data_IF_179078282035
#
_entry.id   IF_179078282035
#
_cell.length_a   1.000
_cell.length_b   1.000
_cell.length_c   1.000
_cell.angle_alpha   90.00
_cell.angle_beta   90.00
_cell.angle_gamma   90.00
#
_symmetry.space_group_name_H-M   'P 1'
#
loop_
_entity.id
_entity.type
_entity.pdbx_description
1 polymer ?
#
# COMPACT_ATOMS: atom_id res chain seq x y z
N UNK A 1 15.49 1.43 -15.65
CA UNK A 1 15.20 0.97 -14.11
C UNK A 1 15.07 1.38 -13.13
N UNK A 2 14.02 1.81 -12.49
CA UNK A 2 14.03 2.53 -11.59
C UNK A 2 14.58 1.94 -9.94
N UNK A 3 15.78 1.61 -9.44
CA UNK A 3 16.18 0.57 -8.57
C UNK A 3 16.04 1.34 -7.44
N UNK A 4 15.17 0.48 -6.44
CA UNK A 4 15.33 1.06 -5.07
C UNK A 4 16.55 1.44 -4.33
N UNK A 5 16.07 1.67 -2.93
CA UNK A 5 17.09 2.25 -2.25
C UNK A 5 18.38 1.13 -2.27
N UNK A 6 19.89 1.44 -2.67
CA UNK A 6 20.45 0.95 -2.78
C UNK A 6 20.68 -0.23 -3.87
N UNK A 7 20.34 -0.22 -4.75
CA UNK A 7 20.58 -0.09 -6.17
C UNK A 7 20.36 -1.57 -6.37
N UNK A 8 19.23 -2.20 -5.98
CA UNK A 8 18.94 -4.07 -5.49
C UNK A 8 17.63 -3.67 -6.47
N UNK A 9 17.48 -5.16 -7.04
CA UNK A 9 15.99 -5.40 -7.90
C UNK A 9 15.39 -5.84 -7.05
N UNK A 10 14.06 -6.28 -6.71
CA UNK A 10 13.45 -6.75 -5.81
C UNK A 10 12.35 -7.27 -6.56
N UNK A 11 12.10 -8.53 -6.71
CA UNK A 11 10.51 -9.50 -6.95
C UNK A 11 9.46 -9.17 -5.58
N UNK A 12 8.80 -8.50 -5.83
CA UNK A 12 7.55 -8.19 -5.11
C UNK A 12 6.74 -9.44 -5.21
N UNK A 13 6.19 -10.03 -4.18
CA UNK A 13 5.30 -11.51 -4.06
C UNK A 13 3.75 -10.38 -3.80
N UNK A 14 2.87 -10.94 -5.29
CA UNK A 14 1.68 -10.24 -4.93
C UNK A 14 0.55 -11.13 -5.04
N UNK A 15 -0.83 -11.18 -4.22
CA UNK A 15 -1.69 -11.46 -4.08
C UNK A 15 -2.26 -12.53 -5.45
N UNK A 16 -3.32 -13.25 -5.69
CA UNK A 16 -4.22 -13.82 -6.85
C UNK A 16 -5.16 -12.79 -7.17
N UNK A 17 -5.02 -11.90 -5.89
CA UNK A 17 -6.94 -11.02 -6.15
C UNK A 17 -6.05 -9.63 -6.79
N UNK A 18 -4.24 -9.20 -6.57
CA UNK A 18 -3.96 -8.00 -7.00
C UNK A 18 -3.48 -8.67 -8.78
N UNK A 19 -3.08 -9.92 -8.91
CA UNK A 19 -2.82 -10.80 -9.77
C UNK A 19 -3.87 -10.85 -11.00
N UNK A 20 -5.14 -11.24 -10.40
CA UNK A 20 -6.25 -10.45 -11.31
C UNK A 20 -6.62 -9.50 -11.31
N UNK A 21 -6.51 -8.26 -10.54
CA UNK A 21 -6.70 -6.98 -10.99
C UNK A 21 -5.54 -6.40 -11.96
N UNK A 22 -4.63 -7.37 -12.14
CA UNK A 22 -3.50 -6.54 -13.58
C UNK A 22 -3.76 -7.24 -14.54
N UNK A 23 -3.99 -8.59 -14.74
CA UNK A 23 -4.86 -9.08 -16.17
C UNK A 23 -5.46 -8.53 -16.64
N UNK A 24 -7.20 -8.13 -15.89
CA UNK A 24 -7.79 -7.33 -16.13
C UNK A 24 -7.46 -5.65 -16.62
N UNK A 25 -5.87 -5.25 -15.96
CA UNK A 25 -6.13 -4.25 -16.02
C UNK A 25 -4.83 -4.07 -17.63
N UNK A 26 -4.14 -5.13 -17.98
CA UNK A 26 -3.15 -5.50 -19.38
C UNK A 26 -4.45 -5.66 -19.97
N UNK A 27 -5.47 -6.55 -20.25
CA UNK A 27 -6.73 -6.75 -20.92
C UNK A 27 -7.39 -5.48 -21.61
N UNK A 28 -7.83 -4.82 -20.48
CA UNK A 28 -8.30 -3.26 -20.82
C UNK A 28 -7.16 -2.30 -21.83
N UNK A 29 -6.16 -2.67 -21.79
CA UNK A 29 -4.71 -1.96 -23.07
C UNK A 29 -4.91 -2.40 -24.26
N UNK A 30 -5.81 -3.72 -24.27
CA UNK A 30 -5.45 -4.48 -25.82
C UNK A 30 -4.19 -5.11 -25.66
N UNK A 31 -3.91 -5.70 -24.41
CA UNK A 31 -2.72 -6.79 -23.93
C UNK A 31 -2.85 -7.76 -23.43
N UNK A 32 -1.86 -8.92 -24.10
CA UNK A 32 -2.12 -10.02 -22.87
C UNK A 32 -2.41 -9.91 -21.55
N UNK A 33 -2.95 -10.54 -21.18
CA UNK A 33 -3.55 -11.65 -19.79
C UNK A 33 -1.92 -10.86 -18.73
N UNK A 34 -1.45 -11.91 -18.95
CA UNK A 34 0.34 -11.68 -18.87
C UNK A 34 1.18 -11.34 -19.33
N UNK A 35 2.41 -10.74 -19.51
CA UNK A 35 3.58 -10.47 -19.81
C UNK A 35 3.95 -11.49 -20.71
N UNK A 36 4.57 -11.32 -22.21
CA UNK A 36 5.56 -11.93 -22.74
C UNK A 36 6.82 -11.85 -22.43
N UNK A 37 7.68 -13.10 -22.63
CA UNK A 37 9.00 -13.26 -22.42
C UNK A 37 9.79 -11.88 -23.19
N UNK A 38 10.60 -11.12 -22.35
CA UNK A 38 11.46 -9.72 -23.07
C UNK A 38 10.23 -8.52 -22.92
N UNK A 39 9.05 -9.15 -23.13
CA UNK A 39 8.37 -7.76 -23.08
C UNK A 39 8.77 -6.70 -22.48
N UNK A 40 9.07 -4.94 -22.66
CA UNK A 40 9.00 -3.94 -22.16
C UNK A 40 8.29 -2.57 -22.04
N UNK A 41 6.79 -3.59 -22.06
CA UNK A 41 5.63 -2.92 -22.07
C UNK A 41 5.28 -2.17 -20.19
N UNK A 42 5.46 -0.96 -20.01
CA UNK A 42 5.20 -0.36 -18.56
C UNK A 42 4.10 -1.26 -18.17
N UNK A 43 4.33 -1.74 -16.67
CA UNK A 43 3.62 -1.32 -15.60
C UNK A 43 1.61 -0.75 -15.76
N UNK A 44 2.41 0.75 -15.71
CA UNK A 44 1.44 1.14 -15.54
C UNK A 44 1.71 2.24 -16.67
N UNK A 45 0.38 2.15 -17.44
CA UNK A 45 0.56 3.63 -18.22
C UNK A 45 0.37 4.73 -18.32
N UNK A 46 0.56 6.04 -18.85
CA UNK A 46 0.43 7.46 -18.90
C UNK A 46 -0.98 7.29 -19.49
N UNK A 47 -1.70 8.16 -18.82
CA UNK A 47 -3.40 8.74 -18.84
C UNK A 47 -3.74 9.58 -20.54
N UNK A 48 -2.74 9.93 -20.93
CA UNK A 48 -2.08 10.64 -22.05
C UNK A 48 -1.45 10.98 -22.94
N UNK A 49 -1.13 9.96 -24.05
CA UNK A 49 0.26 9.64 -24.76
C UNK A 49 0.66 8.75 -24.42
N UNK A 50 2.03 8.18 -25.28
CA UNK A 50 2.47 6.65 -25.70
C UNK A 50 3.49 6.60 -24.01
N UNK A 51 3.55 4.95 -23.89
CA UNK A 51 4.65 4.92 -22.92
C UNK A 51 4.39 4.37 -21.08
N UNK A 52 4.89 4.77 -20.38
CA UNK A 52 4.89 4.02 -19.12
C UNK A 52 4.74 5.87 -17.68
N UNK A 53 3.81 5.71 -16.94
CA UNK A 53 4.22 6.77 -16.12
C UNK A 53 5.45 7.35 -15.55
N UNK A 54 5.88 7.98 -15.48
CA UNK A 54 7.66 8.97 -15.31
C UNK A 54 7.70 9.68 -14.19
N UNK A 55 6.55 10.14 -13.73
CA UNK A 55 6.11 10.85 -12.35
C UNK A 55 5.33 10.45 -11.40
N UNK A 56 6.04 10.17 -9.97
CA UNK A 56 5.07 9.70 -9.25
C UNK A 56 3.76 10.49 -8.62
N UNK A 57 3.53 12.10 -8.95
CA UNK A 57 2.94 12.76 -9.16
C UNK A 57 1.10 12.17 -9.71
N UNK A 58 1.16 11.04 -10.53
CA UNK A 58 0.44 10.78 -11.68
C UNK A 58 -0.50 9.76 -10.61
N UNK A 59 0.37 9.18 -10.20
CA UNK A 59 -0.33 7.91 -8.89
C UNK A 59 -0.81 8.63 -7.89
N UNK A 60 -0.16 9.61 -7.26
CA UNK A 60 -0.75 10.00 -6.32
C UNK A 60 -2.03 10.90 -6.63
N UNK A 61 -2.26 12.08 -7.48
CA UNK A 61 -3.63 12.43 -8.09
C UNK A 61 -4.19 11.37 -8.53
N UNK A 62 -4.21 9.74 -8.81
CA UNK A 62 -5.25 8.73 -8.62
C UNK A 62 -5.68 8.27 -7.10
N UNK A 63 -4.55 8.25 -6.15
CA UNK A 63 -4.58 7.50 -4.97
C UNK A 63 -5.34 8.90 -3.85
N UNK A 64 -5.01 10.07 -3.94
CA UNK A 64 -6.37 11.23 -3.33
C UNK A 64 -7.77 11.27 -4.00
N UNK A 65 -8.01 10.51 -5.68
CA UNK A 65 -8.99 10.91 -5.56
C UNK A 65 -10.01 9.53 -4.62
N UNK A 66 -8.74 8.46 -4.95
CA UNK A 66 -9.88 7.42 -4.21
C UNK A 66 -10.08 7.74 -2.81
N UNK A 67 -9.30 8.26 -1.82
CA UNK A 67 -9.60 8.88 -0.84
C UNK A 67 -10.35 10.01 -0.56
N UNK A 68 -10.68 10.91 -1.68
CA UNK A 68 -11.59 12.08 -1.82
C UNK A 68 -12.98 11.14 -1.59
N UNK A 69 -12.89 10.40 -2.26
CA UNK A 69 -14.69 9.50 -2.73
C UNK A 69 -14.76 8.88 -1.73
N UNK A 70 -13.81 8.08 -0.92
CA UNK A 70 -13.85 7.27 -0.10
C UNK A 70 -14.61 8.24 1.22
N UNK A 71 -14.01 9.57 1.80
CA UNK A 71 -14.05 10.34 2.90
C UNK A 71 -15.49 10.74 2.36
N UNK A 72 -15.88 11.34 1.11
CA UNK A 72 -17.28 11.51 1.21
C UNK A 72 -17.84 10.28 1.53
N UNK A 73 -18.15 9.39 1.08
CA UNK A 73 -19.27 8.42 1.33
C UNK A 73 -18.55 7.80 2.57
N UNK A 74 -17.79 7.91 3.49
CA UNK A 74 -17.97 8.22 5.04
C UNK A 74 -18.57 9.24 5.23
N UNK A 75 -18.50 10.32 5.18
CA UNK A 75 -19.52 11.42 5.71
C UNK A 75 -20.97 11.44 5.06
N UNK A 76 -21.46 10.68 3.83
CA UNK A 76 -22.49 10.48 3.75
C UNK A 76 -23.49 9.16 4.59
N UNK A 77 -22.44 8.44 4.86
CA UNK A 77 -22.81 6.72 6.16
C UNK A 77 -22.59 7.42 7.32
N UNK A 78 -22.73 8.90 7.92
CA UNK A 78 -22.39 9.45 9.15
C UNK A 78 -21.13 9.63 10.19
N UNK A 79 -20.19 8.90 9.40
CA UNK A 79 -18.76 8.43 9.95
C UNK A 79 -17.94 9.11 9.79
N UNK A 80 -17.92 10.51 10.44
CA UNK A 80 -17.57 11.72 10.08
C UNK A 80 -15.87 11.52 11.16
N UNK A 81 -16.02 10.67 12.38
CA UNK A 81 -14.12 10.49 12.75
C UNK A 81 -13.41 9.82 11.56
N UNK A 82 -13.95 9.18 11.19
CA UNK A 82 -13.52 8.34 9.95
C UNK A 82 -12.84 8.66 9.15
N UNK A 83 -14.00 9.78 8.43
CA UNK A 83 -13.96 10.70 6.97
C UNK A 83 -12.72 11.49 7.44
N UNK A 84 -12.86 12.11 8.71
CA UNK A 84 -11.17 13.14 9.10
C UNK A 84 -10.05 12.55 9.05
N UNK A 85 -9.88 11.49 9.75
CA UNK A 85 -8.22 10.57 9.70
C UNK A 85 -8.44 9.99 8.13
N UNK A 86 -9.34 10.07 7.51
CA UNK A 86 -9.06 9.74 5.98
C UNK A 86 -8.37 10.71 5.39
N UNK A 87 -9.13 12.00 5.76
CA UNK A 87 -9.05 13.16 4.90
C UNK A 87 -7.39 13.58 5.15
N UNK A 88 -6.49 13.17 6.21
CA UNK A 88 -5.38 13.41 6.22
C UNK A 88 -4.43 12.14 5.94
N UNK A 89 -4.65 11.27 5.34
CA UNK A 89 -4.17 9.78 4.98
C UNK A 89 -3.12 10.55 3.80
N UNK A 90 -1.85 9.85 3.68
CA UNK A 90 -0.83 10.59 2.83
C UNK A 90 -0.32 8.97 2.00
N UNK A 91 -0.09 9.23 0.77
CA UNK A 91 0.09 7.51 -0.18
C UNK A 91 1.27 6.97 0.76
N UNK A 92 2.12 7.36 1.80
CA UNK A 92 2.76 7.15 2.37
C UNK A 92 1.74 6.46 3.82
N UNK A 93 0.95 6.71 3.79
CA UNK A 93 0.04 5.97 5.19
C UNK A 93 -0.43 4.64 4.39
N UNK A 94 -0.63 4.68 3.33
CA UNK A 94 -0.84 2.86 2.34
C UNK A 94 0.15 2.16 2.57
N UNK A 95 0.96 2.25 2.29
CA UNK A 95 2.43 1.54 2.71
C UNK A 95 2.72 1.05 4.53
N UNK A 96 2.52 2.01 5.04
CA UNK A 96 2.55 1.85 6.75
C UNK A 96 1.04 1.11 6.75
N UNK A 97 -0.10 0.98 6.74
CA UNK A 97 -1.10 0.28 6.49
C UNK A 97 -0.92 -0.90 6.38
N UNK A 98 -0.76 -1.13 5.02
CA UNK A 98 -0.87 -2.18 3.96
C UNK A 98 0.56 -3.45 5.05
N UNK A 99 1.74 -2.63 5.01
CA UNK A 99 3.02 -3.58 5.90
C UNK A 99 2.35 -3.69 7.45
N UNK A 100 1.75 -2.73 8.29
CA UNK A 100 1.20 -3.12 9.45
C UNK A 100 -0.11 -4.08 9.73
N UNK A 101 -0.45 -4.47 8.50
CA UNK A 101 -1.69 -5.46 8.58
C UNK A 101 -1.19 -6.93 7.80
N UNK A 102 -0.32 -6.98 6.90
CA UNK A 102 0.46 -7.99 6.17
C UNK A 102 1.49 -8.42 7.46
N UNK A 103 1.86 -8.12 8.26
CA UNK A 103 2.85 -8.66 9.27
C UNK A 103 1.80 -9.51 10.10
N UNK A 104 0.12 -9.31 10.50
CA UNK A 104 -0.46 -9.82 10.97
C UNK A 104 -0.91 -11.35 11.05
N UNK A 105 -0.65 -11.13 9.36
CA UNK A 105 -1.15 -12.72 8.72
C UNK A 105 0.23 -13.45 8.05
N UNK A 106 1.17 -12.92 7.29
CA UNK A 106 2.03 -13.27 6.90
C UNK A 106 3.83 -13.80 7.70
N UNK A 107 4.58 -14.35 7.60
CA UNK A 107 5.68 -14.22 8.32
C UNK A 107 6.56 -12.98 8.01
N UNK A 108 7.46 -12.21 8.86
CA UNK A 108 7.51 -10.98 9.28
C UNK A 108 9.07 -10.76 8.31
N UNK A 109 9.86 -11.75 7.81
CA UNK A 109 10.90 -11.84 7.17
C UNK A 109 10.28 -11.71 5.54
N UNK A 110 9.16 -12.35 5.33
CA UNK A 110 8.82 -12.33 3.66
C UNK A 110 8.10 -10.61 3.80
N UNK A 111 7.51 -10.27 4.60
CA UNK A 111 6.73 -8.65 4.54
C UNK A 111 7.80 -7.45 4.30
N UNK A 112 9.10 -7.84 5.27
CA UNK A 112 10.35 -7.44 5.19
C UNK A 112 11.06 -7.25 3.71
N UNK A 113 11.18 -8.46 2.95
CA UNK A 113 11.47 -8.22 1.84
C UNK A 113 11.20 -7.55 0.85
N UNK A 114 9.55 -7.73 0.77
CA UNK A 114 8.69 -7.55 -0.05
C UNK A 114 8.86 -5.73 -0.38
N UNK A 115 8.43 -5.42 1.25
CA UNK A 115 8.77 -3.59 1.80
C UNK A 115 10.04 -3.12 1.50
N UNK A 116 11.76 -4.19 1.28
CA UNK A 116 12.42 -3.34 0.33
C UNK A 116 13.18 -2.76 1.86
N UNK A 117 12.98 -3.36 3.23
CA UNK A 117 13.42 -3.04 4.32
C UNK A 117 14.75 -3.75 4.09
N UNK A 118 15.86 -2.48 4.24
CA UNK A 118 17.41 -3.05 4.79
C UNK A 118 17.49 -4.00 5.71
N UNK A 119 16.91 -3.60 6.84
CA UNK A 119 16.71 -4.11 8.56
C UNK A 119 15.52 -4.57 8.61
N UNK A 120 15.97 -5.61 9.85
CA UNK A 120 14.02 -6.16 10.47
C UNK A 120 13.52 -4.61 11.74
N UNK A 121 14.59 -4.19 11.92
CA UNK A 121 13.37 -3.44 13.08
C UNK A 121 13.11 -2.35 12.20
N UNK A 122 12.81 -1.61 10.88
CA UNK A 122 12.05 -0.83 10.39
C UNK A 122 10.55 -1.51 10.63
N UNK A 123 10.64 -3.07 10.31
CA UNK A 123 9.30 -3.72 10.32
C UNK A 123 8.67 -4.28 12.01
N UNK A 124 9.78 -3.82 12.81
CA UNK A 124 9.25 -3.67 14.00
C UNK A 124 8.37 -2.83 14.66
N UNK A 125 8.59 -1.77 14.30
CA UNK A 125 7.55 -0.35 13.92
C UNK A 125 6.57 -0.30 14.17
N UNK A 126 5.88 -1.21 12.77
CA UNK A 126 4.31 -1.37 12.68
C UNK A 126 3.15 -2.00 13.45
N UNK A 127 3.33 -2.69 14.75
CA UNK A 127 2.93 -3.58 15.96
C UNK A 127 2.02 -2.36 15.93
N UNK A 128 0.79 -1.72 15.44
CA UNK A 128 -0.19 -1.02 15.83
C UNK A 128 -1.16 -2.48 16.75
N UNK A 129 -1.36 -3.41 16.55
CA UNK A 129 -1.72 -4.61 17.01
C UNK A 129 -1.33 -4.69 18.99
N UNK A 130 -0.02 -4.15 19.37
CA UNK A 130 0.56 -3.79 20.26
C UNK A 130 -0.16 -2.76 20.90
N UNK A 131 -0.46 -1.40 20.18
CA UNK A 131 -0.88 -0.20 20.66
C UNK A 131 -2.40 -0.40 21.31
N UNK A 132 -3.19 -0.83 20.48
CA UNK A 132 -4.32 -1.51 21.50
C UNK A 132 -5.02 -2.49 22.45
N UNK A 133 -3.82 -3.58 22.47
CA UNK A 133 -3.49 -3.91 23.10
C UNK A 133 -2.62 -3.68 24.63
N UNK A 134 -1.57 -3.04 24.39
CA UNK A 134 -1.40 -2.02 25.36
C UNK A 134 -2.14 -0.99 25.38
N UNK A 135 -2.87 -0.19 25.15
CA UNK A 135 -3.93 0.67 25.51
C UNK A 135 -5.36 -0.47 26.65
N UNK A 136 -5.65 -1.51 26.19
CA UNK A 136 -6.38 -2.22 26.73
C UNK A 136 -5.83 -3.05 28.07
N UNK A 137 -4.76 -3.29 28.26
CA UNK A 137 -4.07 -3.50 29.75
C UNK A 137 -3.52 -2.30 30.17
N UNK A 138 -3.09 -1.22 30.02
CA UNK A 138 -3.21 0.06 30.62
C UNK A 138 -4.42 0.62 31.20
N UNK A 139 -5.72 0.29 30.69
CA UNK A 139 -7.12 0.76 31.14
C UNK A 139 -7.21 0.89 32.64
N UNK A 140 -7.09 -0.24 33.07
CA UNK A 140 -6.76 -0.88 34.92
C UNK A 140 -5.92 -0.50 35.62
N UNK A 141 -4.47 0.47 34.43
CA UNK A 141 -3.64 0.28 35.74
C UNK A 141 -3.44 1.07 36.71
N UNK A 142 -3.28 1.01 38.21
CA UNK A 142 -3.49 1.76 39.55
C UNK A 142 -2.12 2.76 39.36
N UNK A 143 -2.49 4.01 39.77
CA UNK A 143 -1.53 4.63 39.63
C UNK A 143 -1.18 4.47 41.04
N UNK A 144 -0.04 4.44 41.55
CA UNK A 144 0.32 4.73 43.56
C UNK A 144 0.78 6.11 43.28
N UNK A 145 0.62 7.08 44.85
CA UNK A 145 0.89 7.86 44.51
C UNK A 145 2.25 7.86 44.91
#
# INVERSE_FOLDING_TARGET
LTVGKGNKEREVSVSDDMLRALRRYRESRGLSSLPLPGESTPLIHKTRGKGGITSTRQIRGIVQKCFDRAEAKLREEGSVEEAERLAEATVHWLRHTGISEDVKYRPREHVRDDAGHGSSAITDRYIDVERAERHASARHKRVKP
#
